data_IF_893259281068
#
_entry.id   IF_893259281068
#
_cell.length_a   1.000
_cell.length_b   1.000
_cell.length_c   1.000
_cell.angle_alpha   90.00
_cell.angle_beta   90.00
_cell.angle_gamma   90.00
#
_symmetry.space_group_name_H-M   'P 1'
#
loop_
_entity.id
_entity.type
_entity.pdbx_description
1 polymer ?
#
# COMPACT_ATOMS: atom_id res chain seq x y z
N UNK A 1 -53.24 12.81 -1.94
CA UNK A 1 -53.03 13.33 -1.26
C UNK A 1 -51.97 13.88 -1.28
N UNK A 2 -51.30 15.15 -1.38
CA UNK A 2 -50.34 15.73 -2.01
C UNK A 2 -49.45 16.46 -0.39
N UNK A 3 -48.48 15.89 -0.27
CA UNK A 3 -47.40 16.42 0.92
C UNK A 3 -46.94 18.17 0.17
N UNK A 4 -46.92 18.87 1.32
CA UNK A 4 -46.96 20.29 0.69
C UNK A 4 -45.54 20.57 0.78
N UNK A 5 -44.57 21.53 0.58
CA UNK A 5 -43.26 21.57 0.44
C UNK A 5 -43.16 22.40 1.74
N UNK A 6 -43.98 22.14 2.97
CA UNK A 6 -43.41 22.43 4.44
C UNK A 6 -42.94 21.40 5.17
N UNK A 7 -43.21 19.82 4.50
CA UNK A 7 -42.64 18.63 4.73
C UNK A 7 -41.31 18.35 4.96
N UNK A 8 -40.64 19.06 3.78
CA UNK A 8 -39.07 18.95 3.69
C UNK A 8 -38.67 19.92 4.51
N UNK A 9 -38.13 19.66 5.53
CA UNK A 9 -37.31 21.33 5.86
C UNK A 9 -36.31 21.20 6.31
N UNK A 10 -35.13 19.89 5.78
CA UNK A 10 -34.37 19.58 6.38
C UNK A 10 -33.46 19.96 5.25
N UNK A 11 -33.54 19.80 4.27
CA UNK A 11 -32.89 20.30 3.02
C UNK A 11 -33.00 21.29 2.31
N UNK A 12 -32.48 21.95 2.66
CA UNK A 12 -32.62 23.91 2.13
C UNK A 12 -31.35 24.25 2.52
N UNK A 13 -30.34 24.75 1.91
CA UNK A 13 -29.23 25.87 1.95
C UNK A 13 -28.08 24.89 1.71
N UNK A 14 -27.78 24.81 0.33
CA UNK A 14 -26.38 25.15 -0.13
C UNK A 14 -25.95 26.67 -0.27
N UNK A 15 -25.11 26.62 0.63
CA UNK A 15 -23.94 27.36 0.63
C UNK A 15 -22.73 26.87 0.28
N UNK A 16 -22.08 27.69 -0.49
CA UNK A 16 -20.85 26.93 -1.04
C UNK A 16 -19.59 27.32 -0.02
N UNK A 17 -18.78 26.67 0.17
CA UNK A 17 -17.32 27.18 0.91
C UNK A 17 -16.99 28.74 0.69
N UNK A 18 -17.64 29.21 1.80
CA UNK A 18 -16.55 30.75 1.94
C UNK A 18 -17.22 30.99 3.22
N UNK A 19 -16.15 31.76 3.81
CA UNK A 19 -16.16 31.78 5.33
C UNK A 19 -17.69 32.49 5.72
N UNK A 20 -18.70 31.87 6.70
CA UNK A 20 -19.85 32.01 7.21
C UNK A 20 -18.80 33.10 9.05
N UNK A 21 -19.59 34.33 8.96
CA UNK A 21 -19.36 34.87 10.49
C UNK A 21 -19.96 33.70 11.66
N UNK A 22 -18.99 33.97 12.65
CA UNK A 22 -19.68 33.71 14.01
C UNK A 22 -20.95 34.71 14.47
N UNK A 23 -22.01 34.02 13.81
CA UNK A 23 -23.32 34.98 14.20
C UNK A 23 -24.35 33.95 14.22
N UNK A 24 -25.01 32.65 15.13
CA UNK A 24 -25.73 32.48 15.85
C UNK A 24 -25.52 31.33 17.08
N UNK A 25 -25.98 31.92 18.06
CA UNK A 25 -25.39 31.64 19.63
C UNK A 25 -25.74 29.69 19.66
N UNK A 26 -26.44 29.56 18.64
CA UNK A 26 -27.52 28.02 18.26
C UNK A 26 -26.63 27.22 17.51
N UNK A 27 -25.33 27.79 16.84
CA UNK A 27 -24.81 26.72 16.16
C UNK A 27 -23.38 26.22 16.59
N UNK A 28 -23.36 25.87 17.71
CA UNK A 28 -22.62 25.16 18.15
C UNK A 28 -22.73 23.70 17.85
N UNK A 29 -23.73 23.14 17.61
CA UNK A 29 -24.22 22.01 17.42
C UNK A 29 -24.24 21.34 15.92
N UNK A 30 -23.83 22.21 15.27
CA UNK A 30 -23.06 22.26 13.85
C UNK A 30 -21.65 21.99 13.53
N UNK A 31 -20.72 23.05 14.74
CA UNK A 31 -19.41 22.88 14.63
C UNK A 31 -18.45 21.70 14.82
N UNK A 32 -19.68 20.49 15.70
CA UNK A 32 -18.29 19.61 16.28
C UNK A 32 -18.45 18.59 15.05
N UNK A 33 -19.55 18.34 13.64
CA UNK A 33 -19.07 17.55 12.77
C UNK A 33 -18.49 18.05 11.64
N UNK A 34 -18.20 19.31 11.25
CA UNK A 34 -16.52 19.33 10.79
C UNK A 34 -15.36 19.15 11.95
N UNK A 35 -15.28 19.47 12.83
CA UNK A 35 -14.19 19.13 14.04
C UNK A 35 -14.01 17.91 13.70
N UNK A 36 -14.98 16.77 14.13
CA UNK A 36 -15.00 15.37 14.34
C UNK A 36 -14.39 14.79 13.05
N UNK A 37 -14.82 15.34 11.61
CA UNK A 37 -14.23 14.92 10.79
C UNK A 37 -12.82 15.37 10.30
N UNK A 38 -12.22 16.41 11.08
CA UNK A 38 -11.01 16.54 11.11
C UNK A 38 -10.24 15.63 11.62
N UNK A 39 -10.63 15.60 12.75
CA UNK A 39 -9.44 14.44 14.09
C UNK A 39 -10.02 13.36 13.29
N UNK A 40 -10.94 12.74 12.81
CA UNK A 40 -11.07 11.04 11.99
C UNK A 40 -10.24 11.24 10.44
N UNK A 41 -10.40 12.32 9.95
CA UNK A 41 -8.92 12.73 8.63
C UNK A 41 -7.43 12.25 9.48
N UNK A 42 -7.33 13.24 10.34
CA UNK A 42 -5.83 13.36 10.72
C UNK A 42 -5.51 11.84 11.53
N UNK A 43 -6.63 11.21 11.96
CA UNK A 43 -6.34 9.49 12.42
C UNK A 43 -5.91 8.54 11.72
N UNK A 44 -6.80 8.60 10.59
CA UNK A 44 -6.69 7.97 9.46
C UNK A 44 -5.47 8.23 8.72
N UNK A 45 -4.97 9.46 8.44
CA UNK A 45 -3.65 10.07 8.02
C UNK A 45 -2.02 9.45 8.56
N UNK A 46 -2.78 9.29 9.90
CA UNK A 46 -1.68 8.67 11.14
C UNK A 46 -1.47 6.79 11.18
N UNK A 47 -2.40 6.55 10.57
CA UNK A 47 -2.43 5.09 11.03
C UNK A 47 -2.63 4.31 9.40
N UNK A 48 -2.19 4.90 8.55
CA UNK A 48 -2.51 4.23 7.21
C UNK A 48 -0.83 3.98 6.60
N UNK A 49 -0.97 2.44 5.96
CA UNK A 49 0.53 2.40 6.22
C UNK A 49 0.74 1.77 4.48
N UNK A 50 0.05 1.65 3.74
CA UNK A 50 0.27 1.34 2.01
C UNK A 50 -0.09 2.10 1.88
N UNK A 51 -1.10 2.97 1.81
CA UNK A 51 -2.08 4.46 0.81
C UNK A 51 -0.37 5.28 0.40
N UNK A 52 0.89 5.09 1.52
CA UNK A 52 1.44 6.18 1.11
C UNK A 52 2.70 5.77 -0.31
N UNK A 53 2.43 4.26 0.20
CA UNK A 53 3.34 3.48 -0.77
C UNK A 53 2.95 3.84 -2.28
N UNK A 54 1.75 3.05 -2.82
CA UNK A 54 0.91 2.99 -4.15
C UNK A 54 0.95 4.86 -4.81
N UNK A 55 0.81 4.68 -6.01
CA UNK A 55 0.40 5.50 -6.98
C UNK A 55 -1.11 6.04 -6.85
N UNK A 56 -1.82 6.66 -6.22
CA UNK A 56 -3.24 7.43 -6.31
C UNK A 56 -3.57 8.48 -7.36
N UNK A 57 -4.67 9.03 -8.21
CA UNK A 57 -4.85 9.28 -9.07
C UNK A 57 -6.77 10.00 -8.72
N UNK A 58 -6.82 11.21 -8.51
CA UNK A 58 -8.27 11.69 -7.79
C UNK A 58 -8.46 11.61 -9.83
N UNK A 59 -9.69 12.10 -9.91
CA UNK A 59 -11.33 12.14 -10.84
C UNK A 59 -12.25 12.89 -10.18
N UNK A 60 -12.62 14.30 -10.73
CA UNK A 60 -13.71 15.34 -10.55
C UNK A 60 -15.02 14.40 -10.81
N UNK A 61 -15.17 13.61 -11.81
CA UNK A 61 -16.31 13.27 -12.39
C UNK A 61 -15.87 11.98 -13.31
N UNK A 62 -17.17 11.17 -13.24
CA UNK A 62 -17.21 9.99 -13.57
C UNK A 62 -16.74 8.48 -12.51
N UNK A 63 -16.51 7.47 -12.99
CA UNK A 63 -16.81 6.49 -12.04
C UNK A 63 -15.32 5.24 -12.93
N UNK A 64 -14.72 5.85 -13.93
CA UNK A 64 -13.19 5.34 -15.03
C UNK A 64 -12.49 6.08 -14.80
N UNK A 65 -11.17 5.50 -14.95
CA UNK A 65 -9.79 6.49 -15.34
C UNK A 65 -9.34 5.35 -16.84
N UNK A 66 -9.35 5.90 -17.32
CA UNK A 66 -8.04 4.89 -18.47
C UNK A 66 -6.36 5.54 -18.63
N UNK A 67 -5.73 4.09 -18.08
CA UNK A 67 -4.39 4.61 -18.76
C UNK A 67 -3.53 3.84 -19.83
N UNK A 68 -2.72 4.90 -20.41
CA UNK A 68 -1.95 4.34 -21.48
C UNK A 68 -0.98 3.43 -20.97
N UNK A 69 -0.68 2.43 -21.47
CA UNK A 69 0.63 1.35 -21.92
C UNK A 69 0.93 1.38 -23.11
N UNK A 70 2.25 1.78 -23.31
CA UNK A 70 3.23 1.80 -24.43
C UNK A 70 4.02 0.79 -24.24
N UNK A 71 4.56 0.50 -25.46
CA UNK A 71 5.81 -0.64 -25.71
C UNK A 71 7.10 -0.26 -26.07
N UNK A 72 7.95 -0.66 -26.27
CA UNK A 72 9.49 0.13 -26.71
C UNK A 72 9.74 0.37 -28.23
N UNK A 73 10.15 1.14 -28.34
CA UNK A 73 10.59 1.54 -29.69
C UNK A 73 11.74 0.89 -30.49
N UNK A 74 11.39 -0.01 -31.53
CA UNK A 74 12.46 -0.93 -32.32
C UNK A 74 13.50 0.06 -33.09
N UNK A 75 14.88 0.25 -32.48
CA UNK A 75 15.76 1.19 -32.79
C UNK A 75 16.42 0.84 -34.56
N UNK A 76 15.93 1.85 -35.85
CA UNK A 76 16.80 1.37 -36.63
C UNK A 76 18.18 1.75 -36.82
N UNK A 77 19.03 0.57 -37.00
CA UNK A 77 20.51 1.03 -36.38
C UNK A 77 21.09 1.78 -37.30
N UNK A 78 20.73 1.57 -38.53
CA UNK A 78 21.46 2.46 -39.86
C UNK A 78 20.01 3.00 -41.01
N UNK A 79 20.47 4.08 -41.48
CA UNK A 79 19.24 4.62 -42.58
C UNK A 79 19.89 5.45 -43.35
N UNK A 80 20.05 5.34 -45.00
CA UNK A 80 20.23 5.77 -45.92
C UNK A 80 19.76 7.36 -46.16
N UNK A 81 20.49 7.73 -47.10
CA UNK A 81 19.95 9.15 -47.34
C UNK A 81 18.74 8.82 -48.52
N UNK A 82 17.44 9.99 -48.57
CA UNK A 82 16.52 9.15 -49.53
C UNK A 82 15.55 7.98 -48.72
N UNK A 83 15.87 7.35 -48.16
CA UNK A 83 15.50 6.46 -47.42
C UNK A 83 13.83 7.11 -46.70
N UNK A 84 12.57 6.65 -46.77
CA UNK A 84 11.80 6.94 -45.87
C UNK A 84 11.71 6.30 -44.20
N UNK A 85 11.32 6.81 -43.18
CA UNK A 85 11.31 6.43 -42.24
C UNK A 85 9.80 6.07 -41.86
N UNK A 86 9.51 4.80 -42.10
CA UNK A 86 7.82 4.63 -42.01
C UNK A 86 7.80 4.16 -40.63
N UNK A 87 6.62 4.20 -39.85
CA UNK A 87 6.32 3.36 -38.57
C UNK A 87 5.97 2.44 -39.19
N UNK A 88 6.63 1.52 -38.40
CA UNK A 88 6.42 -0.22 -38.16
C UNK A 88 5.73 0.10 -37.15
N UNK A 89 5.05 -2.19 -37.40
CA UNK A 89 4.06 -2.26 -35.99
C UNK A 89 4.95 -2.10 -34.28
N UNK A 90 6.28 -1.62 -34.46
CA UNK A 90 7.14 -2.09 -32.80
C UNK A 90 6.80 -1.39 -32.22
N UNK A 91 5.86 0.00 -32.66
CA UNK A 91 5.13 0.88 -31.25
C UNK A 91 3.73 0.59 -31.24
N UNK A 92 4.04 -0.32 -30.39
CA UNK A 92 2.59 -1.19 -30.04
C UNK A 92 2.35 -0.52 -28.83
N UNK A 93 1.04 -0.04 -28.59
CA UNK A 93 0.39 0.90 -27.33
C UNK A 93 -1.17 0.11 -27.13
N UNK A 94 -1.36 0.06 -25.65
CA UNK A 94 -2.60 -0.64 -25.57
C UNK A 94 -3.48 0.57 -24.49
N UNK A 95 -4.65 0.79 -23.62
CA UNK A 95 -5.17 1.59 -22.68
C UNK A 95 -5.89 0.45 -21.80
N UNK A 96 -5.71 0.48 -20.57
CA UNK A 96 -6.06 -0.53 -19.69
C UNK A 96 -7.33 0.32 -18.68
N UNK A 97 -8.71 0.19 -18.30
CA UNK A 97 -9.38 1.05 -17.58
C UNK A 97 -9.30 0.21 -15.97
N UNK A 98 -9.39 1.32 -15.12
CA UNK A 98 -9.70 1.40 -13.63
C UNK A 98 -11.03 1.84 -13.52
N UNK A 99 -12.22 1.42 -13.22
CA UNK A 99 -13.46 1.94 -12.29
C UNK A 99 -13.35 1.46 -10.73
N UNK A 100 -14.16 2.42 -10.62
CA UNK A 100 -14.37 3.15 -8.98
C UNK A 100 -15.54 1.95 -8.57
N UNK A 101 -15.32 1.38 -7.24
CA UNK A 101 -16.17 0.73 -7.13
C UNK A 101 -17.82 1.36 -6.45
N UNK A 102 -18.56 0.63 -6.03
CA UNK A 102 -19.88 1.13 -6.21
C UNK A 102 -20.30 1.71 -4.64
N UNK A 103 -19.27 1.41 -3.82
CA UNK A 103 -19.36 2.52 -2.24
C UNK A 103 -18.53 2.72 -1.73
N UNK A 104 -18.62 4.30 -1.31
CA UNK A 104 -17.69 4.68 -0.36
C UNK A 104 -17.45 3.54 1.28
N UNK A 105 -16.00 3.67 1.56
CA UNK A 105 -16.23 3.05 3.19
C UNK A 105 -16.34 3.87 4.26
N UNK A 106 -17.21 3.55 5.10
CA UNK A 106 -17.99 4.45 5.92
C UNK A 106 -17.66 3.54 7.58
N UNK A 107 -17.02 4.26 8.35
CA UNK A 107 -16.45 4.00 9.74
C UNK A 107 -17.65 4.61 10.50
N UNK A 108 -19.09 3.81 10.93
CA UNK A 108 -19.78 4.61 11.93
C UNK A 108 -20.13 4.10 13.08
N UNK A 109 -20.63 5.04 14.38
CA UNK A 109 -21.47 4.38 15.24
C UNK A 109 -22.72 5.14 15.67
N UNK A 110 -23.31 4.07 16.69
CA UNK A 110 -24.43 5.24 16.95
C UNK A 110 -24.05 6.30 18.56
N UNK A 111 -25.31 6.85 18.72
CA UNK A 111 -24.88 7.81 20.17
C UNK A 111 -26.51 8.12 19.90
N UNK A 112 -26.69 7.65 22.00
CA UNK A 112 -27.88 8.07 22.30
C UNK A 112 -27.50 9.30 23.47
N UNK A 113 -26.68 9.83 23.32
CA UNK A 113 -26.91 11.43 23.22
C UNK A 113 -25.92 12.07 22.63
N UNK A 114 -25.97 13.18 21.63
CA UNK A 114 -25.17 13.97 20.87
C UNK A 114 -24.54 14.97 21.68
N UNK A 115 -25.34 15.09 22.82
CA UNK A 115 -24.14 16.54 23.63
C UNK A 115 -23.41 15.84 24.97
N UNK A 116 -22.72 14.47 24.68
CA UNK A 116 -21.63 13.77 25.18
C UNK A 116 -20.80 14.34 24.08
N UNK A 117 -20.86 13.96 22.81
CA UNK A 117 -19.82 14.25 21.98
C UNK A 117 -19.16 15.93 22.15
N UNK A 118 -20.34 16.94 22.14
CA UNK A 118 -20.10 18.35 22.32
C UNK A 118 -19.51 18.64 23.85
N UNK A 119 -19.86 18.40 24.54
CA UNK A 119 -19.47 19.07 25.83
C UNK A 119 -17.88 18.05 26.22
N UNK A 120 -17.92 16.75 25.89
CA UNK A 120 -16.54 15.99 26.43
C UNK A 120 -16.14 15.70 25.23
N UNK A 121 -14.29 16.42 25.37
CA UNK A 121 -13.22 16.49 24.33
C UNK A 121 -12.58 15.26 24.19
N UNK A 122 -12.46 14.48 25.43
CA UNK A 122 -11.75 13.30 25.75
C UNK A 122 -12.77 12.01 24.91
N UNK A 123 -14.27 12.12 25.16
CA UNK A 123 -15.15 10.90 24.42
C UNK A 123 -14.93 11.36 23.09
N UNK A 124 -14.92 12.50 22.17
CA UNK A 124 -15.37 12.44 21.15
C UNK A 124 -13.82 11.97 20.57
N UNK A 125 -12.36 13.17 20.64
CA UNK A 125 -11.14 12.33 20.26
C UNK A 125 -10.91 10.73 19.98
N UNK A 126 -11.91 9.79 21.20
CA UNK A 126 -11.36 8.63 20.81
C UNK A 126 -12.08 8.29 20.16
N UNK A 127 -13.53 8.44 20.08
CA UNK A 127 -13.57 7.95 19.21
C UNK A 127 -13.92 8.07 17.57
N UNK A 128 -13.42 9.06 17.79
CA UNK A 128 -12.97 9.48 16.04
C UNK A 128 -11.22 9.07 15.59
N UNK A 129 -10.28 8.14 16.40
CA UNK A 129 -9.30 7.88 16.85
C UNK A 129 -9.53 6.70 16.28
N UNK A 130 -10.64 5.99 16.94
CA UNK A 130 -11.45 4.40 16.42
C UNK A 130 -11.65 4.41 15.29
N UNK A 131 -12.49 5.80 15.16
CA UNK A 131 -13.16 5.63 13.33
C UNK A 131 -11.75 5.98 12.62
N UNK A 132 -10.64 6.44 12.77
CA UNK A 132 -9.99 7.03 12.01
C UNK A 132 -8.56 5.87 11.52
N UNK A 133 -8.64 4.84 12.86
CA UNK A 133 -7.34 3.53 12.43
C UNK A 133 -8.45 2.69 11.65
N UNK A 134 -9.99 2.26 12.06
CA UNK A 134 -11.12 1.29 11.28
C UNK A 134 -10.63 1.88 9.56
N UNK A 135 -10.85 2.99 9.46
CA UNK A 135 -11.04 3.38 8.08
C UNK A 135 -9.06 3.06 7.57
N UNK A 136 -8.41 3.55 8.24
CA UNK A 136 -7.10 3.07 7.45
C UNK A 136 -7.06 1.53 7.67
N UNK A 137 -7.21 1.08 8.72
CA UNK A 137 -7.34 -0.99 8.72
C UNK A 137 -7.92 -1.51 7.50
N UNK A 138 -9.09 -0.79 7.26
CA UNK A 138 -9.78 -1.35 5.97
C UNK A 138 -9.04 -0.95 4.55
N UNK A 139 -8.33 0.11 4.40
CA UNK A 139 -8.00 0.70 3.33
C UNK A 139 -6.58 -0.20 2.77
N UNK A 140 -5.95 -0.41 4.04
CA UNK A 140 -4.50 -1.21 3.67
C UNK A 140 -4.65 -2.28 3.37
N UNK A 141 -5.92 -2.87 4.46
CA UNK A 141 -6.27 -4.84 3.37
C UNK A 141 -6.84 -4.28 2.22
N UNK A 142 -7.41 -3.88 1.59
CA UNK A 142 -8.10 -3.54 0.39
C UNK A 142 -6.79 -3.16 -1.02
N UNK A 143 -5.99 -2.39 -0.50
CA UNK A 143 -4.60 -2.30 -1.27
C UNK A 143 -3.56 -3.32 -0.90
N UNK A 144 -3.42 -4.14 0.33
CA UNK A 144 -3.00 -5.44 0.37
C UNK A 144 -3.28 -6.82 -0.92
N UNK A 145 -4.86 -7.28 -0.95
CA UNK A 145 -5.57 -7.88 -1.45
C UNK A 145 -5.22 -7.52 -2.92
N UNK A 146 -5.45 -6.34 -3.24
CA UNK A 146 -5.24 -5.76 -4.59
C UNK A 146 -3.54 -6.07 -5.08
N UNK A 147 -2.88 -5.70 -4.71
CA UNK A 147 -1.36 -6.07 -4.45
C UNK A 147 -1.10 -7.54 -4.89
N UNK A 148 -1.63 -8.19 -3.51
CA UNK A 148 -1.40 -10.04 -3.77
C UNK A 148 -2.32 -10.19 -5.21
N UNK A 149 -3.69 -10.09 -5.44
CA UNK A 149 -4.24 -9.95 -6.38
C UNK A 149 -3.18 -9.86 -7.99
N UNK A 150 -2.43 -8.54 -7.92
CA UNK A 150 -1.56 -8.29 -8.99
C UNK A 150 -0.76 -9.63 -8.78
N UNK A 151 0.14 -10.07 -8.14
CA UNK A 151 0.91 -11.03 -8.15
C UNK A 151 0.68 -12.49 -8.83
N UNK A 152 -0.42 -12.93 -9.00
CA UNK A 152 -0.90 -14.08 -9.76
C UNK A 152 -2.04 -14.38 -10.42
N UNK A 153 -2.05 -12.51 -11.42
CA UNK A 153 -2.62 -12.33 -12.69
C UNK A 153 -1.89 -12.76 -14.13
N UNK A 154 -2.30 -13.30 -14.78
CA UNK A 154 -1.98 -14.14 -15.65
C UNK A 154 -1.20 -12.70 -16.76
N UNK A 155 0.23 -13.04 -17.65
CA UNK A 155 0.37 -11.80 -18.28
C UNK A 155 -1.00 -11.48 -19.31
N UNK A 156 -0.61 -10.74 -19.82
CA UNK A 156 -1.87 -10.16 -20.67
C UNK A 156 -1.14 -10.43 -22.27
N UNK A 157 -2.59 -11.18 -23.49
CA UNK A 157 -2.04 -11.65 -24.43
C UNK A 157 -1.70 -10.52 -25.43
N UNK A 158 -0.66 -10.32 -26.22
CA UNK A 158 -0.18 -9.07 -26.51
C UNK A 158 0.61 -7.88 -26.00
N UNK A 159 0.84 -8.08 -25.11
CA UNK A 159 1.33 -6.94 -23.62
C UNK A 159 2.36 -6.29 -24.83
N UNK A 160 2.14 -4.93 -24.80
CA UNK A 160 3.07 -3.71 -25.84
C UNK A 160 4.65 -3.87 -25.23
N UNK A 161 4.49 -3.68 -23.75
CA UNK A 161 5.84 -3.70 -23.68
C UNK A 161 7.10 -5.27 -23.75
N UNK A 162 6.54 -5.93 -24.37
CA UNK A 162 7.55 -6.90 -24.65
C UNK A 162 8.40 -7.94 -23.77
N UNK A 163 8.00 -8.07 -22.50
CA UNK A 163 8.59 -8.32 -21.39
C UNK A 163 8.84 -10.01 -21.77
N UNK A 164 10.71 -9.81 -21.42
CA UNK A 164 11.82 -11.00 -21.63
C UNK A 164 11.19 -12.02 -20.33
N UNK A 165 11.25 -11.93 -19.59
CA UNK A 165 10.72 -12.52 -18.19
C UNK A 165 9.26 -12.20 -17.89
N UNK A 166 8.47 -13.14 -17.53
CA UNK A 166 7.48 -12.88 -17.19
C UNK A 166 7.34 -12.28 -15.89
N UNK A 167 7.15 -10.95 -15.43
CA UNK A 167 6.95 -10.34 -14.49
C UNK A 167 6.20 -11.00 -13.36
N UNK A 168 6.73 -10.93 -11.47
CA UNK A 168 6.82 -12.63 -11.34
C UNK A 168 6.30 -13.85 -11.25
N UNK A 169 6.45 -14.88 -11.75
CA UNK A 169 5.90 -16.01 -11.17
C UNK A 169 5.45 -15.91 -9.68
N UNK A 170 4.11 -16.03 -9.66
CA UNK A 170 4.21 -15.85 -7.81
C UNK A 170 5.06 -17.55 -7.50
N UNK A 171 6.35 -16.91 -6.55
CA UNK A 171 6.82 -17.74 -6.11
C UNK A 171 6.13 -18.52 -4.83
N UNK A 172 4.82 -19.38 -5.17
CA UNK A 172 4.45 -20.04 -3.66
C UNK A 172 5.40 -21.14 -3.23
N UNK A 173 5.95 -20.47 -2.46
CA UNK A 173 6.91 -21.90 -1.68
C UNK A 173 6.53 -22.43 -0.86
N UNK A 174 5.44 -23.68 -1.34
CA UNK A 174 4.39 -24.51 -0.64
C UNK A 174 4.99 -25.33 0.61
N UNK A 175 6.27 -24.96 0.72
CA UNK A 175 6.89 -25.36 1.98
C UNK A 175 7.54 -24.40 3.16
N UNK A 176 6.68 -22.88 3.00
CA UNK A 176 6.32 -22.19 4.30
C UNK A 176 5.15 -22.60 5.06
N UNK A 177 5.40 -24.11 5.58
CA UNK A 177 4.67 -24.75 6.57
C UNK A 177 4.39 -24.00 8.07
N UNK A 178 3.42 -23.21 7.63
CA UNK A 178 3.17 -21.87 8.43
C UNK A 178 3.41 -21.80 9.74
N UNK A 179 4.67 -21.88 9.73
CA UNK A 179 5.71 -21.09 10.94
C UNK A 179 6.74 -20.98 10.33
N UNK A 180 6.73 -19.35 10.99
CA UNK A 180 8.14 -18.44 10.57
C UNK A 180 9.21 -18.73 11.07
N UNK A 181 9.93 -19.96 10.55
CA UNK A 181 11.04 -20.30 11.08
C UNK A 181 12.24 -19.70 10.24
N UNK A 182 13.42 -19.98 10.68
CA UNK A 182 14.90 -19.54 10.36
C UNK A 182 15.32 -20.18 8.57
N UNK A 183 14.46 -20.59 8.12
CA UNK A 183 14.57 -21.40 6.68
C UNK A 183 13.42 -20.72 5.98
N UNK A 184 12.57 -20.33 5.89
CA UNK A 184 11.64 -19.73 5.79
C UNK A 184 11.72 -18.29 5.39
N UNK A 185 12.46 -17.64 6.54
CA UNK A 185 12.98 -16.14 6.32
C UNK A 185 13.80 -16.24 5.26
N UNK A 186 15.20 -16.98 5.07
CA UNK A 186 16.11 -17.76 4.26
C UNK A 186 15.44 -17.53 2.38
N UNK A 187 14.45 -18.31 2.46
CA UNK A 187 13.56 -18.61 1.35
C UNK A 187 12.96 -17.00 0.78
N UNK A 188 12.82 -16.19 1.70
CA UNK A 188 12.01 -14.87 1.30
C UNK A 188 13.05 -13.75 0.84
N UNK A 189 14.51 -13.79 1.52
CA UNK A 189 15.59 -13.02 0.94
C UNK A 189 16.10 -13.51 -0.21
N UNK A 190 15.71 -14.96 -0.77
CA UNK A 190 16.09 -15.43 -2.00
C UNK A 190 15.00 -15.17 -2.73
N UNK A 191 14.01 -14.86 -2.34
CA UNK A 191 12.93 -14.75 -3.39
C UNK A 191 13.02 -12.96 -3.84
N UNK A 192 13.90 -11.99 -2.85
CA UNK A 192 13.81 -10.09 -3.16
C UNK A 192 14.79 -11.01 -4.50
N UNK A 193 15.77 -11.23 -3.74
CA UNK A 193 16.99 -11.48 -4.89
C UNK A 193 16.67 -12.05 -6.54
N UNK A 194 15.80 -12.70 -6.75
CA UNK A 194 15.60 -13.20 -7.80
C UNK A 194 14.38 -12.16 -8.66
N UNK A 195 13.45 -11.72 -7.62
CA UNK A 195 12.46 -10.10 -8.02
C UNK A 195 13.56 -9.00 -8.55
N UNK A 196 14.68 -8.76 -7.82
CA UNK A 196 15.71 -7.55 -8.17
C UNK A 196 16.17 -8.59 -9.98
N UNK A 197 16.66 -9.36 -10.19
CA UNK A 197 17.46 -9.79 -11.17
C UNK A 197 16.21 -9.55 -12.49
N UNK A 198 14.79 -10.29 -12.10
CA UNK A 198 13.57 -10.21 -12.99
C UNK A 198 13.47 -8.88 -13.35
N UNK A 199 13.63 -8.09 -12.35
CA UNK A 199 13.42 -6.59 -13.09
C UNK A 199 14.77 -6.22 -13.60
N UNK A 200 15.86 -6.40 -13.20
CA UNK A 200 16.96 -5.85 -14.37
C UNK A 200 16.97 -6.51 -15.48
N UNK A 201 16.38 -7.77 -16.07
CA UNK A 201 16.41 -8.27 -17.37
C UNK A 201 15.56 -8.11 -17.86
N UNK A 202 14.61 -7.03 -17.62
CA UNK A 202 13.51 -6.33 -18.40
C UNK A 202 13.59 -5.20 -18.54
N UNK A 203 14.62 -4.77 -17.97
CA UNK A 203 15.31 -2.74 -18.31
C UNK A 203 13.85 -2.21 -16.86
N UNK A 204 13.46 -3.23 -16.45
CA UNK A 204 12.59 -2.09 -14.81
C UNK A 204 13.42 -1.30 -13.64
N UNK A 205 13.21 0.42 -13.99
CA UNK A 205 14.39 0.51 -12.93
C UNK A 205 13.38 0.48 -11.36
N UNK A 206 14.37 -0.17 -10.50
CA UNK A 206 14.69 -0.65 -9.86
C UNK A 206 14.79 0.61 -8.25
N UNK A 207 13.41 1.14 -8.07
CA UNK A 207 13.60 2.33 -7.04
C UNK A 207 11.93 2.06 -6.25
N UNK A 208 12.15 2.51 -4.80
CA UNK A 208 11.43 2.32 -3.94
C UNK A 208 10.47 1.15 -4.10
N UNK A 209 11.18 -0.05 -3.94
CA UNK A 209 10.70 -1.54 -3.58
C UNK A 209 10.52 -1.55 -2.31
N UNK A 210 9.46 -2.44 -1.95
CA UNK A 210 8.90 -2.55 -0.41
C UNK A 210 8.38 -4.09 -0.52
N UNK A 211 9.13 -4.61 0.57
CA UNK A 211 8.50 -6.17 0.79
C UNK A 211 7.91 -6.42 2.28
N UNK A 212 6.27 -6.79 2.41
CA UNK A 212 5.66 -6.41 2.63
C UNK A 212 5.54 -7.75 3.99
N UNK A 213 6.16 -7.90 5.33
CA UNK A 213 5.84 -9.24 6.00
C UNK A 213 5.20 -9.32 7.25
N UNK A 214 4.47 -10.36 7.84
CA UNK A 214 4.63 -10.59 8.92
C UNK A 214 5.18 -10.52 10.20
N UNK A 215 4.94 -9.73 10.66
CA UNK A 215 5.65 -9.46 12.20
C UNK A 215 6.78 -10.53 12.52
N UNK A 216 5.97 -11.79 12.46
CA UNK A 216 6.86 -13.24 13.19
C UNK A 216 7.78 -12.94 12.46
N UNK A 217 7.42 -13.17 10.82
CA UNK A 217 8.76 -13.49 10.35
C UNK A 217 9.97 -12.10 9.98
N UNK A 218 9.34 -11.18 10.03
CA UNK A 218 10.33 -9.74 10.45
C UNK A 218 10.97 -10.00 11.61
N UNK A 219 10.86 -10.52 12.83
CA UNK A 219 11.96 -10.81 13.60
C UNK A 219 12.58 -12.29 13.50
N UNK A 220 12.39 -12.81 12.13
CA UNK A 220 13.21 -14.30 12.17
C UNK A 220 14.14 -13.85 11.02
N UNK A 221 13.84 -12.69 10.24
CA UNK A 221 14.73 -12.11 9.52
C UNK A 221 15.63 -11.31 10.05
N UNK A 222 15.68 -10.97 11.02
CA UNK A 222 16.22 -10.17 11.83
C UNK A 222 17.29 -10.69 12.62
N UNK A 223 17.02 -11.96 13.34
CA UNK A 223 17.19 -12.64 13.67
C UNK A 223 18.55 -13.51 13.09
N UNK A 224 18.32 -13.88 11.69
CA UNK A 224 19.38 -13.87 10.99
C UNK A 224 20.71 -13.56 10.78
N UNK A 225 20.34 -11.81 10.93
CA UNK A 225 21.87 -11.49 10.77
C UNK A 225 22.37 -11.01 11.98
N UNK A 226 21.86 -11.63 12.86
CA UNK A 226 22.57 -12.03 14.08
C UNK A 226 23.45 -13.51 14.28
N UNK A 227 24.68 -13.01 14.51
CA UNK A 227 25.52 -14.90 14.19
C UNK A 227 24.88 -15.12 16.12
N UNK A 228 24.16 -16.42 15.67
CA UNK A 228 23.99 -17.30 16.71
C UNK A 228 25.07 -17.91 17.70
N UNK A 229 24.65 -17.41 19.07
CA UNK A 229 26.45 -18.41 19.36
C UNK A 229 26.49 -20.13 20.04
N UNK A 230 24.79 -20.68 19.21
CA UNK A 230 24.24 -21.88 20.01
C UNK A 230 25.00 -22.99 18.52
N UNK A 231 25.64 -22.73 17.95
CA UNK A 231 25.86 -23.79 17.01
C UNK A 231 27.28 -23.72 16.92
N UNK A 232 27.75 -23.95 18.17
CA UNK A 232 29.35 -24.18 19.04
C UNK A 232 30.05 -25.25 18.48
N UNK A 233 30.19 -25.53 17.30
CA UNK A 233 31.10 -26.63 16.41
C UNK A 233 32.05 -26.11 15.61
N UNK A 234 31.46 -25.16 15.02
CA UNK A 234 32.47 -24.52 13.74
C UNK A 234 32.64 -23.38 13.73
N UNK A 235 33.94 -22.43 14.41
CA UNK A 235 34.20 -21.63 14.18
C UNK A 235 35.21 -20.98 12.96
N UNK A 236 34.12 -20.85 11.56
CA UNK A 236 34.74 -19.96 10.60
C UNK A 236 33.93 -19.23 10.76
N UNK A 237 34.74 -18.15 11.39
CA UNK A 237 34.13 -16.20 11.18
C UNK A 237 32.93 -15.83 11.04
N UNK A 238 32.00 -15.27 11.68
CA UNK A 238 30.60 -15.29 11.63
C UNK A 238 31.16 -13.59 11.60
N UNK A 239 31.04 -13.12 10.54
CA UNK A 239 30.87 -11.56 9.93
C UNK A 239 29.43 -11.75 10.38
N UNK A 240 28.85 -10.33 10.75
CA UNK A 240 27.19 -10.27 10.76
C UNK A 240 27.05 -10.27 9.24
N UNK A 241 26.46 -11.11 8.66
CA UNK A 241 26.11 -11.37 6.87
C UNK A 241 25.29 -10.28 6.52
N UNK A 242 24.41 -9.46 7.63
CA UNK A 242 23.82 -8.07 7.46
C UNK A 242 24.53 -6.85 8.65
N UNK A 243 25.64 -6.51 7.93
CA UNK A 243 26.69 -4.93 8.73
C UNK A 243 27.94 -5.24 7.54
N UNK A 244 28.17 -3.76 7.19
CA UNK A 244 28.83 -3.45 6.52
C UNK A 244 30.17 -3.70 7.88
N UNK A 245 31.47 -3.71 7.18
CA UNK A 245 32.91 -3.61 7.88
C UNK A 245 32.58 -2.21 8.90
N UNK A 246 32.72 -2.30 9.94
CA UNK A 246 32.69 -0.63 10.54
C UNK A 246 34.00 0.12 10.24
N UNK A 247 34.46 0.11 8.85
CA UNK A 247 35.66 1.22 8.13
C UNK A 247 34.35 1.44 7.20
N UNK A 248 33.08 1.35 6.66
CA UNK A 248 32.30 1.59 5.86
C UNK A 248 30.72 2.28 6.67
N UNK A 249 30.59 2.51 7.75
CA UNK A 249 29.38 3.18 7.77
C UNK A 249 27.91 2.03 7.39
N UNK A 250 27.84 1.12 7.65
CA UNK A 250 26.50 0.18 7.28
C UNK A 250 26.73 -0.69 8.42
N UNK A 251 26.58 -0.76 9.33
CA UNK A 251 25.92 -1.07 10.73
C UNK A 251 24.37 -1.16 10.36
N UNK A 252 24.01 -2.38 10.24
CA UNK A 252 22.23 -2.59 9.95
C UNK A 252 22.35 -2.14 11.28
N UNK A 253 20.89 -2.31 11.98
CA UNK A 253 20.27 -2.08 13.19
C UNK A 253 21.11 -3.03 14.29
N UNK A 254 21.26 -2.30 15.51
CA UNK A 254 22.26 -2.94 16.58
C UNK A 254 21.15 -3.46 17.07
N UNK A 255 21.77 -4.82 18.07
CA UNK A 255 20.94 -6.01 18.81
C UNK A 255 20.45 -5.13 19.81
N UNK A 256 20.71 -4.04 20.28
CA UNK A 256 20.08 -3.18 21.14
C UNK A 256 19.18 -2.55 21.17
N UNK A 257 18.95 -2.27 19.58
CA UNK A 257 18.00 -1.68 19.07
C UNK A 257 16.34 -2.27 18.97
N UNK A 258 15.73 -1.61 20.04
CA UNK A 258 14.60 -2.31 20.32
C UNK A 258 13.79 -1.92 18.96
N UNK A 259 13.06 -2.84 18.01
CA UNK A 259 12.59 -2.62 16.46
C UNK A 259 11.04 -3.37 16.90
N UNK A 260 10.63 -3.07 17.55
CA UNK A 260 8.87 -3.75 18.25
C UNK A 260 7.87 -3.07 17.69
N UNK A 261 8.15 -1.29 16.84
CA UNK A 261 7.22 -0.27 16.99
C UNK A 261 6.81 -1.47 14.83
N UNK A 262 5.55 -0.93 14.71
CA UNK A 262 5.42 -1.39 13.74
C UNK A 262 6.04 -0.54 12.10
N UNK A 263 6.08 0.61 12.30
CA UNK A 263 6.69 1.42 11.40
C UNK A 263 8.28 1.14 11.34
N UNK A 264 8.89 0.39 12.20
CA UNK A 264 10.26 0.10 12.04
C UNK A 264 10.48 -0.91 10.35
N UNK A 265 11.47 -0.65 9.89
CA UNK A 265 12.00 -1.45 8.95
C UNK A 265 13.27 -1.70 8.70
N UNK A 266 13.68 -2.87 8.12
CA UNK A 266 14.80 -3.18 7.57
C UNK A 266 15.02 -3.25 6.00
N UNK A 267 16.27 -2.93 5.80
CA UNK A 267 16.99 -2.50 4.08
C UNK A 267 17.54 -3.99 3.69
N UNK A 268 17.24 -3.98 2.85
CA UNK A 268 17.71 -5.66 1.78
C UNK A 268 17.82 -5.02 0.48
N UNK A 269 19.73 -5.04 0.00
CA UNK A 269 19.34 -4.73 -1.20
C UNK A 269 19.03 -3.53 -1.75
N UNK A 270 18.52 -2.77 -1.47
CA UNK A 270 17.95 -1.42 -1.61
C UNK A 270 16.34 -1.85 -1.44
N UNK A 271 15.77 -2.94 -1.07
CA UNK A 271 14.48 -3.25 -0.90
C UNK A 271 14.01 -2.95 0.89
N UNK A 272 12.88 -2.16 1.16
CA UNK A 272 12.40 -2.01 2.04
C UNK A 272 11.73 -2.75 2.80
N UNK A 273 12.10 -3.61 3.67
CA UNK A 273 10.89 -4.59 4.46
C UNK A 273 9.94 -4.21 5.73
N UNK A 274 9.18 -3.85 5.53
CA UNK A 274 8.06 -3.20 6.37
C UNK A 274 7.14 -4.50 6.77
N UNK A 275 7.07 -4.58 8.24
CA UNK A 275 6.02 -5.36 9.35
C UNK A 275 4.47 -4.91 8.73
N UNK A 276 3.98 -5.92 8.59
CA UNK A 276 2.40 -5.40 8.78
C UNK A 276 1.32 -7.10 9.28
N UNK A 277 -0.13 -6.49 9.57
CA UNK A 277 -0.86 -7.17 9.85
C UNK A 277 -2.06 -7.47 8.87
N UNK A 278 -1.81 -6.20 8.46
CA UNK A 278 -2.95 -5.87 6.84
C UNK A 278 -2.33 -6.85 5.83
N UNK A 279 -1.74 -8.09 5.75
CA UNK A 279 -1.49 -8.55 4.25
C UNK A 279 -2.91 -9.67 4.34
N UNK A 280 -3.54 -10.07 3.10
CA UNK A 280 -4.29 -10.85 3.12
C UNK A 280 -4.31 -11.87 3.53
N UNK A 281 -5.30 -12.88 4.48
CA UNK A 281 -4.52 -14.62 4.86
C UNK A 281 -5.06 -15.96 3.34
N UNK A 282 -5.87 -14.67 2.85
CA UNK A 282 -6.31 -15.79 1.65
C UNK A 282 -5.87 -14.76 0.31
N UNK A 283 -5.36 -15.35 -0.35
CA UNK A 283 -4.26 -14.94 -1.59
C UNK A 283 -6.01 -14.56 -2.87
N UNK A 284 -6.93 -15.30 -2.78
CA UNK A 284 -7.50 -15.88 -3.72
C UNK A 284 -8.99 -14.87 -3.15
N UNK A 285 -8.49 -13.85 -3.67
CA UNK A 285 -9.85 -12.46 -3.44
C UNK A 285 -10.64 -12.80 -5.08
N UNK A 286 -11.58 -13.20 -4.65
CA UNK A 286 -12.63 -13.14 -6.11
C UNK A 286 -13.29 -11.73 -5.20
N UNK A 287 -13.79 -10.93 -6.82
CA UNK A 287 -14.40 -9.76 -6.66
C UNK A 287 -15.50 -9.66 -5.75
N UNK A 288 -16.04 -11.00 -4.80
CA UNK A 288 -17.16 -11.20 -3.55
C UNK A 288 -16.29 -10.93 -2.20
N UNK A 289 -14.94 -10.79 -2.23
CA UNK A 289 -14.59 -11.12 -1.20
C UNK A 289 -13.20 -9.56 -0.18
N UNK A 290 -13.67 -8.94 -1.10
CA UNK A 290 -13.08 -7.46 -1.30
C UNK A 290 -13.82 -6.74 -0.04
N UNK A 291 -13.83 -6.96 0.90
CA UNK A 291 -14.47 -6.29 2.21
C UNK A 291 -16.25 -6.59 2.28
#
# INVERSE_FOLDING_TARGET
MSLSQTDIAYRNGSSGLEGTSISDSNDAGKLWLPIWSGEVLHAYDEYRMFEPMVTSKSIESGRSIEFPMTGKVGLRPAWAAGDYLVGGSDAKTETFAISLDARPMAAHFELDNVDLMITQWEYRQELARQAGQTLANARDKQIGAFLALAGVAEPLTGDPRDLTVGFPAVFQHTDLGGVADAPAALKILEAIEDYCIDLQENDVAVGATYCAVSPRLFQQIRRLGIADAESATERFNMQPMFGGVAAAGGLGADFKQGMNSLQDSLTYMGVTIIKTNHMPADYSATADNIG
#
